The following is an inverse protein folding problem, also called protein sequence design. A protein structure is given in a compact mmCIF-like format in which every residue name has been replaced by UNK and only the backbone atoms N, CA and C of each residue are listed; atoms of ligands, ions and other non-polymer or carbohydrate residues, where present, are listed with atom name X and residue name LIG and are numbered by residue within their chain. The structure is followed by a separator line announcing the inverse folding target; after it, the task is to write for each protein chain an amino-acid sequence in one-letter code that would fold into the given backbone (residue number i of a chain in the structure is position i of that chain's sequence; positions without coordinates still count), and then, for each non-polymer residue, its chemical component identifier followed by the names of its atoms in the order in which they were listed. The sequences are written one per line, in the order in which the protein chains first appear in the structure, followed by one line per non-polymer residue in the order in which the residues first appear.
data_IF_931995838129
#
_entry.id   IF_931995838129
#
_cell.length_a   1.000
_cell.length_b   1.000
_cell.length_c   1.000
_cell.angle_alpha   90.00
_cell.angle_beta   90.00
_cell.angle_gamma   90.00
#
_symmetry.space_group_name_H-M   'P 1'
#
loop_
_entity.id
_entity.type
_entity.pdbx_description
1 polymer ?
#
# COMPACT_ATOMS: atom_id res chain seq x y z
N UNK A 1 2.66 3.38 22.25
CA UNK A 1 2.84 1.91 22.20
C UNK A 1 3.37 1.97 21.08
N UNK A 2 4.99 1.82 20.45
CA UNK A 2 5.23 1.82 19.44
C UNK A 2 5.31 0.13 18.87
N UNK A 3 4.28 -0.16 17.94
CA UNK A 3 4.23 -1.73 17.76
C UNK A 3 5.36 -1.41 16.29
N UNK A 4 6.11 -2.52 15.86
CA UNK A 4 6.73 -2.50 14.65
C UNK A 4 5.65 -3.48 13.58
N UNK A 5 5.10 -3.14 12.82
CA UNK A 5 4.83 -3.76 11.46
C UNK A 5 5.44 -4.33 10.45
N UNK A 6 4.86 -5.74 10.12
CA UNK A 6 5.85 -6.56 9.24
C UNK A 6 5.14 -5.16 7.54
N UNK A 7 6.26 -5.62 6.45
CA UNK A 7 6.09 -4.87 5.33
C UNK A 7 4.77 -5.08 4.75
N UNK A 8 4.24 -6.20 4.85
CA UNK A 8 3.00 -6.13 4.38
C UNK A 8 1.62 -5.64 5.40
N UNK A 9 1.92 -5.46 6.47
CA UNK A 9 1.10 -4.88 7.70
C UNK A 9 0.96 -3.52 7.35
N UNK A 10 2.13 -2.95 7.10
CA UNK A 10 2.24 -1.67 6.84
C UNK A 10 1.88 -1.60 5.36
N UNK A 11 1.87 -2.15 4.21
CA UNK A 11 1.38 -2.37 3.10
C UNK A 11 -0.55 -2.25 3.30
N UNK A 12 -0.63 -3.14 3.84
CA UNK A 12 -1.99 -3.22 3.91
C UNK A 12 -2.54 -2.02 4.78
N UNK A 13 -2.36 -1.43 5.99
CA UNK A 13 -2.69 -0.37 6.52
C UNK A 13 -2.48 0.80 5.89
N UNK A 14 -1.94 1.41 4.76
CA UNK A 14 -1.93 2.34 3.47
C UNK A 14 -3.11 1.97 2.56
N UNK A 15 -3.04 1.04 2.69
CA UNK A 15 -4.56 0.93 1.45
C UNK A 15 -5.45 1.21 2.04
N UNK A 16 -5.45 0.67 3.52
CA UNK A 16 -6.74 1.03 4.30
C UNK A 16 -7.71 2.50 4.26
N UNK A 17 -6.21 3.09 4.57
CA UNK A 17 -6.55 4.81 4.36
C UNK A 17 -6.89 5.20 3.20
N UNK A 18 -6.23 4.84 2.45
CA UNK A 18 -6.49 4.94 0.73
C UNK A 18 -8.13 4.76 0.17
N UNK A 19 -8.66 3.81 0.48
CA UNK A 19 -9.95 3.02 0.70
C UNK A 19 -11.18 4.05 1.03
N UNK A 20 -10.72 4.51 2.40
CA UNK A 20 -11.53 5.23 3.30
C UNK A 20 -11.47 6.73 2.64
N UNK A 21 -10.31 6.97 1.92
CA UNK A 21 -10.31 8.50 1.20
C UNK A 21 -10.34 8.49 -0.04
N UNK A 22 -10.62 7.45 -0.55
CA UNK A 22 -11.83 7.39 -2.09
C UNK A 22 -13.01 7.16 -1.61
N UNK A 23 -13.49 6.59 -1.05
CA UNK A 23 -14.98 6.40 0.24
C UNK A 23 -15.53 7.80 0.28
N UNK A 24 -14.63 8.54 0.67
CA UNK A 24 -15.46 10.53 0.73
C UNK A 24 -14.74 11.07 -0.44
N UNK A 25 -13.98 11.07 -1.33
CA UNK A 25 -13.73 11.65 -2.86
C UNK A 25 -14.21 11.28 -3.93
N UNK A 26 -14.46 9.93 -4.32
CA UNK A 26 -14.67 9.39 -5.62
C UNK A 26 -13.64 9.76 -6.14
N UNK A 27 -12.28 9.81 -5.60
CA UNK A 27 -11.10 10.21 -6.96
C UNK A 27 -10.75 9.38 -7.50
N UNK A 28 -10.75 9.11 -8.81
CA UNK A 28 -10.75 8.58 -10.27
C UNK A 28 -8.66 8.09 -9.64
N UNK A 29 -8.09 8.70 -9.75
CA UNK A 29 -6.94 8.62 -9.19
C UNK A 29 -6.41 7.71 -8.49
N UNK A 30 -7.49 7.39 -7.33
CA UNK A 30 -6.91 7.03 -5.78
C UNK A 30 -7.56 5.80 -6.35
N UNK A 31 -8.82 5.64 -6.84
CA UNK A 31 -9.24 4.37 -7.16
C UNK A 31 -8.44 3.49 -8.23
N UNK A 32 -8.06 4.20 -9.11
CA UNK A 32 -7.06 3.60 -10.45
C UNK A 32 -5.77 3.14 -9.28
N UNK A 33 -5.38 3.58 -8.49
CA UNK A 33 -4.32 2.97 -7.92
C UNK A 33 -4.33 2.49 -6.37
N UNK A 34 -5.71 2.31 -6.23
CA UNK A 34 -6.44 0.98 -5.13
C UNK A 34 -6.22 -0.34 -6.35
N UNK A 35 -6.59 -0.34 -7.73
CA UNK A 35 -6.68 -1.54 -8.75
C UNK A 35 -5.71 -1.99 -8.43
N UNK A 36 -4.47 -1.07 -9.13
CA UNK A 36 -3.40 -1.54 -9.03
C UNK A 36 -2.77 -2.85 -7.84
N UNK A 37 -3.03 -1.85 -6.66
CA UNK A 37 -2.40 -2.41 -5.33
C UNK A 37 -3.48 -3.55 -5.21
N UNK A 38 -4.97 -4.15 -5.71
CA UNK A 38 -5.16 -5.18 -5.29
C UNK A 38 -4.28 -6.48 -5.41
N UNK A 39 -4.36 -7.42 -4.11
CA UNK A 39 -3.98 -8.93 -4.08
C UNK A 39 -4.69 -9.60 -5.15
N UNK A 40 -4.31 -10.72 -5.53
CA UNK A 40 -4.57 -11.68 -7.03
C UNK A 40 -4.70 -13.31 -5.70
N UNK A 41 -5.03 -13.99 -6.24
CA UNK A 41 -5.58 -15.09 -5.64
C UNK A 41 -3.98 -15.66 -5.50
N UNK A 42 -2.69 -15.72 -6.02
CA UNK A 42 -1.50 -15.97 -6.14
C UNK A 42 -0.52 -15.16 -4.77
N UNK A 43 -1.44 -14.12 -4.35
CA UNK A 43 -0.62 -13.23 -3.41
C UNK A 43 0.03 -12.39 -3.77
N UNK A 44 -0.39 -12.16 -5.03
CA UNK A 44 0.65 -11.05 -5.73
C UNK A 44 0.14 -9.33 -5.84
N UNK A 45 0.76 -8.33 -6.00
CA UNK A 45 -0.33 -7.20 -6.25
C UNK A 45 -0.89 -7.53 -7.61
N UNK A 46 -1.58 -6.53 -8.22
CA UNK A 46 -2.45 -6.78 -9.71
C UNK A 46 -1.35 -5.89 -10.49
N UNK A 47 -0.45 -4.88 -10.08
CA UNK A 47 0.54 -4.67 -10.76
C UNK A 47 1.55 -5.20 -9.78
N UNK A 48 3.07 -6.27 -10.27
CA UNK A 48 3.96 -6.17 -9.57
C UNK A 48 4.68 -5.38 -9.38
N UNK A 49 5.11 -4.70 -9.68
CA UNK A 49 5.46 -2.80 -9.77
C UNK A 49 5.26 -2.54 -8.29
N UNK A 50 3.86 -1.90 -8.08
CA UNK A 50 3.77 -1.62 -6.74
C UNK A 50 4.18 -2.11 -5.64
N UNK A 51 4.19 -3.50 -5.43
CA UNK A 51 4.64 -4.28 -4.45
C UNK A 51 6.07 -3.66 -4.33
N UNK A 52 7.25 -3.33 -5.43
CA UNK A 52 8.66 -3.10 -5.20
C UNK A 52 8.87 -1.54 -4.72
N UNK A 53 8.01 -0.68 -5.20
CA UNK A 53 7.76 0.38 -4.94
C UNK A 53 7.64 0.96 -3.44
N UNK A 54 6.74 0.14 -2.51
CA UNK A 54 6.29 -0.19 -1.53
C UNK A 54 7.75 -0.43 -0.93
N UNK A 55 8.38 -1.31 -1.45
CA UNK A 55 9.80 -1.97 -0.45
C UNK A 55 10.46 -1.18 -0.39
N UNK A 56 10.63 0.06 -1.64
CA UNK A 56 11.60 0.99 -1.56
C UNK A 56 11.26 2.23 -0.53
N UNK A 57 9.98 2.53 -0.65
CA UNK A 57 9.81 3.32 -0.08
C UNK A 57 9.34 2.96 1.48
N UNK A 58 9.50 1.99 2.24
CA UNK A 58 9.60 1.49 3.60
C UNK A 58 11.24 1.90 4.18
N UNK A 59 12.03 0.85 2.93
CA UNK A 59 13.13 1.17 3.30
C UNK A 59 14.11 2.50 3.10
N UNK A 60 13.90 3.18 2.35
CA UNK A 60 13.99 4.75 2.28
C UNK A 60 13.74 5.30 3.86
N UNK A 61 12.78 4.83 4.75
CA UNK A 61 12.40 5.36 5.69
C UNK A 61 12.87 4.77 6.74
N UNK A 62 13.05 3.28 6.79
CA UNK A 62 14.06 2.88 7.77
C UNK A 62 15.06 2.82 8.07
N UNK A 63 15.73 3.18 6.58
CA UNK A 63 17.29 3.70 6.94
C UNK A 63 17.09 4.91 7.78
N UNK A 64 16.57 6.03 8.29
CA UNK A 64 16.98 7.18 8.51
C UNK A 64 16.07 6.94 10.29
N UNK A 65 16.14 5.86 10.74
CA UNK A 65 15.76 5.69 11.91
C UNK A 65 16.99 5.30 12.99
#
# INVERSE_FOLDING_TARGET
MESKLTYLEAFNSMRCFLEKYYQLTDSDDVGSLLGIMQFLEDGSTADPAVWLDWIECVNKISKQR
#
